data_IF_964422668169
#
_entry.id   IF_964422668169
#
_cell.length_a   1.000
_cell.length_b   1.000
_cell.length_c   1.000
_cell.angle_alpha   90.00
_cell.angle_beta   90.00
_cell.angle_gamma   90.00
#
_symmetry.space_group_name_H-M   'P 1'
#
loop_
_entity.id
_entity.type
_entity.pdbx_description
1 polymer ?
#
# COMPACT_ATOMS: atom_id res chain seq x y z
N UNK A 1 -0.45 -2.50 8.61
CA UNK A 1 -0.63 -2.22 6.92
C UNK A 1 0.12 -1.59 6.06
N UNK A 2 0.63 -1.94 5.36
CA UNK A 2 1.86 -0.92 4.31
C UNK A 2 0.84 -0.95 3.43
N UNK A 3 0.38 -0.02 2.22
CA UNK A 3 -0.28 -0.24 1.25
C UNK A 3 0.57 0.07 0.20
N UNK A 4 0.69 -0.48 -0.96
CA UNK A 4 1.76 -0.52 -2.28
C UNK A 4 1.10 -0.22 -3.12
N UNK A 5 1.66 0.15 -4.39
CA UNK A 5 1.46 0.68 -5.66
C UNK A 5 2.23 0.66 -6.46
N UNK A 6 3.82 -0.01 -6.30
CA UNK A 6 4.44 -0.36 -7.27
C UNK A 6 5.24 0.90 -7.59
N UNK A 7 5.10 2.07 -6.82
CA UNK A 7 6.00 3.58 -7.52
C UNK A 7 7.13 3.30 -6.22
N UNK A 8 8.02 3.99 -7.00
CA UNK A 8 9.59 4.45 -6.28
C UNK A 8 9.00 5.06 -5.08
N UNK A 9 8.35 4.94 -4.12
CA UNK A 9 7.92 5.18 -2.65
C UNK A 9 7.55 3.87 -2.13
N UNK A 10 7.51 2.70 -2.32
CA UNK A 10 7.18 1.95 -2.18
C UNK A 10 8.09 1.15 -0.85
N UNK A 11 9.39 1.20 -1.27
CA UNK A 11 10.79 0.85 -0.43
C UNK A 11 10.81 2.21 1.01
N UNK A 12 10.61 3.13 0.80
CA UNK A 12 10.60 4.11 1.44
C UNK A 12 9.38 3.60 2.79
N UNK A 13 8.34 3.38 1.91
CA UNK A 13 6.50 3.08 2.78
C UNK A 13 6.87 1.31 3.57
N UNK A 14 7.87 1.09 2.88
CA UNK A 14 7.65 -0.64 3.56
C UNK A 14 8.63 -0.22 4.62
N UNK A 15 9.63 0.70 4.71
CA UNK A 15 10.71 0.28 5.61
C UNK A 15 10.14 1.25 7.05
N UNK A 16 9.06 2.50 6.78
CA UNK A 16 8.72 3.15 7.70
C UNK A 16 7.85 2.05 8.55
N UNK A 17 6.66 1.50 7.72
CA UNK A 17 5.78 0.34 8.38
C UNK A 17 6.58 -0.40 9.20
N UNK A 18 8.09 -1.53 8.75
CA UNK A 18 8.89 -2.04 9.87
C UNK A 18 9.31 -1.48 10.64
N UNK A 19 9.73 -0.39 10.76
CA UNK A 19 9.99 0.49 11.90
C UNK A 19 8.93 0.62 13.28
N UNK A 20 8.03 0.62 12.65
CA UNK A 20 6.43 0.97 13.49
C UNK A 20 6.26 -0.34 13.88
N UNK A 21 6.12 -1.55 13.10
CA UNK A 21 5.74 -2.95 13.58
C UNK A 21 6.86 -3.27 14.52
N UNK A 22 8.35 -3.04 14.65
CA UNK A 22 9.40 -3.78 15.41
C UNK A 22 9.53 -3.02 17.00
N UNK A 23 8.94 -1.41 16.94
CA UNK A 23 8.39 -0.74 18.32
C UNK A 23 7.09 -1.29 18.48
N UNK A 24 6.15 -1.83 18.30
CA UNK A 24 4.82 -2.32 18.75
C UNK A 24 4.99 -3.61 18.89
N UNK A 25 6.26 -4.43 18.24
CA UNK A 25 5.87 -6.13 18.08
C UNK A 25 4.43 -6.35 17.32
N UNK A 26 3.53 -5.68 16.23
CA UNK A 26 2.63 -5.35 15.89
C UNK A 26 2.85 -6.40 14.89
N UNK A 27 1.55 -6.88 14.10
CA UNK A 27 1.66 -8.20 12.90
C UNK A 27 1.91 -6.83 11.62
N UNK A 28 2.53 -7.34 10.67
CA UNK A 28 2.77 -6.52 9.54
C UNK A 28 2.35 -7.02 7.82
N UNK A 29 1.58 -6.59 7.34
CA UNK A 29 0.75 -6.88 6.23
C UNK A 29 0.95 -5.69 5.13
N UNK A 30 1.44 -6.42 3.95
CA UNK A 30 1.91 -5.28 2.79
C UNK A 30 0.25 -5.62 1.56
N UNK A 31 0.00 -5.39 1.27
CA UNK A 31 -0.90 -4.85 0.25
C UNK A 31 -0.75 -4.18 -0.88
N UNK A 32 -0.99 -4.66 -1.82
CA UNK A 32 -0.82 -4.47 -3.19
C UNK A 32 -2.86 -4.57 -3.80
N UNK A 33 -3.26 -3.47 -4.10
CA UNK A 33 -4.66 -3.55 -4.45
C UNK A 33 -4.48 -3.17 -6.21
N UNK A 34 -4.63 -4.08 -6.75
CA UNK A 34 -5.43 -4.55 -8.37
C UNK A 34 -6.04 -3.22 -9.11
N UNK A 35 -5.91 -2.41 -9.47
CA UNK A 35 -7.30 -1.52 -9.79
C UNK A 35 -7.75 -2.18 -11.12
N UNK A 36 -9.18 -3.00 -11.58
CA UNK A 36 -9.28 -3.44 -12.82
C UNK A 36 -10.78 -2.50 -13.32
N UNK A 37 -10.07 -1.72 -13.99
CA UNK A 37 -11.09 -0.92 -15.26
C UNK A 37 -12.23 -1.76 -15.56
N UNK A 38 -13.23 -1.06 -15.09
CA UNK A 38 -14.68 -1.52 -15.22
C UNK A 38 -15.00 -2.43 -16.40
N UNK A 39 -14.73 -2.38 -17.98
CA UNK A 39 -14.79 -2.63 -19.15
C UNK A 39 -13.92 -4.78 -18.93
N UNK A 40 -13.43 -4.89 -17.85
CA UNK A 40 -12.95 -6.56 -17.35
C UNK A 40 -14.03 -6.97 -16.60
N UNK A 41 -14.04 -7.86 -16.11
CA UNK A 41 -14.95 -8.18 -15.15
C UNK A 41 -13.85 -8.54 -14.07
N UNK A 42 -14.08 -8.64 -12.73
CA UNK A 42 -13.31 -8.56 -11.38
C UNK A 42 -12.07 -9.45 -11.16
N UNK A 43 -12.63 -10.80 -11.99
CA UNK A 43 -11.64 -11.66 -11.01
C UNK A 43 -11.02 -12.04 -12.36
N UNK A 44 -11.25 -10.97 -13.64
CA UNK A 44 -10.17 -11.26 -14.41
C UNK A 44 -8.45 -11.31 -14.04
N UNK A 45 -7.71 -12.26 -14.67
CA UNK A 45 -6.42 -12.16 -14.36
C UNK A 45 -5.77 -11.51 -15.29
N UNK A 46 -5.26 -10.42 -15.01
CA UNK A 46 -4.40 -9.43 -16.70
C UNK A 46 -2.65 -9.35 -15.44
N UNK A 47 -1.94 -10.59 -16.56
CA UNK A 47 -1.02 -11.20 -16.41
C UNK A 47 -0.15 -10.03 -16.24
N UNK A 48 -0.07 -9.07 -16.72
CA UNK A 48 0.95 -7.91 -16.46
C UNK A 48 0.84 -6.89 -15.18
N UNK A 49 -0.46 -6.83 -14.93
CA UNK A 49 -0.86 -6.22 -13.84
C UNK A 49 -0.12 -7.20 -12.18
N UNK A 50 -0.27 -8.33 -12.40
CA UNK A 50 -0.24 -9.54 -11.81
C UNK A 50 1.24 -9.42 -11.43
N UNK A 51 2.02 -9.81 -12.14
CA UNK A 51 3.41 -10.11 -12.27
C UNK A 51 3.76 -8.56 -11.83
N UNK A 52 3.82 -7.70 -12.19
CA UNK A 52 3.60 -6.22 -11.31
C UNK A 52 3.62 -6.40 -9.86
N UNK A 53 2.18 -6.66 -9.34
CA UNK A 53 2.08 -6.98 -7.77
C UNK A 53 3.09 -7.97 -7.14
N UNK A 54 2.96 -9.31 -7.57
CA UNK A 54 3.60 -10.26 -7.35
C UNK A 54 5.65 -9.74 -6.84
N UNK A 55 5.73 -8.89 -8.05
CA UNK A 55 7.51 -8.63 -7.86
C UNK A 55 7.27 -7.60 -6.91
N UNK A 56 6.75 -6.70 -7.08
CA UNK A 56 6.70 -5.65 -5.96
C UNK A 56 6.30 -6.08 -4.61
N UNK A 57 5.58 -7.26 -4.28
CA UNK A 57 5.15 -7.71 -2.83
C UNK A 57 6.62 -8.58 -2.73
N UNK A 58 7.14 -9.49 -3.46
CA UNK A 58 8.44 -10.45 -3.44
C UNK A 58 10.12 -9.55 -2.74
N UNK A 59 10.01 -8.02 -3.54
CA UNK A 59 10.76 -7.23 -3.31
C UNK A 59 10.49 -6.60 -1.71
N UNK A 60 8.79 -6.10 -1.46
CA UNK A 60 9.20 -5.53 0.17
C UNK A 60 9.31 -6.50 0.52
N UNK A 61 9.09 -7.74 0.68
CA UNK A 61 9.02 -8.95 1.94
C UNK A 61 10.84 -9.20 2.14
N UNK A 62 11.35 -9.06 1.35
CA UNK A 62 12.20 -9.51 1.07
C UNK A 62 13.44 -8.21 2.08
N UNK A 63 12.89 -6.88 1.91
CA UNK A 63 13.43 -5.62 2.38
C UNK A 63 13.14 -6.05 4.14
N UNK A 64 11.80 -6.42 3.77
CA UNK A 64 11.06 -6.71 5.47
C UNK A 64 12.18 -7.71 5.93
N UNK A 65 12.54 -8.83 5.51
CA UNK A 65 13.16 -9.93 5.81
C UNK A 65 14.38 -9.29 6.79
N UNK A 66 15.45 -8.26 5.68
CA UNK A 66 16.48 -7.69 6.01
C UNK A 66 17.07 -7.28 7.38
N UNK A 67 15.37 -6.29 7.52
CA UNK A 67 14.75 -6.07 8.76
C UNK A 67 14.74 -6.70 10.04
N UNK A 68 14.37 -7.78 9.86
CA UNK A 68 13.96 -8.94 10.78
C UNK A 68 12.30 -9.06 11.30
N UNK A 69 11.55 -8.59 10.22
CA UNK A 69 10.38 -8.78 10.53
C UNK A 69 9.95 -9.61 8.97
N UNK A 70 8.73 -10.09 9.37
CA UNK A 70 8.21 -11.20 8.69
C UNK A 70 6.72 -10.61 8.05
N UNK A 71 6.26 -10.35 7.20
CA UNK A 71 5.12 -9.44 6.63
C UNK A 71 4.21 -10.76 6.03
N UNK A 72 2.95 -10.82 6.23
CA UNK A 72 1.95 -11.14 5.57
C UNK A 72 1.98 -10.41 3.99
N UNK A 73 1.13 -11.22 2.97
CA UNK A 73 1.17 -10.19 1.84
C UNK A 73 0.12 -10.47 0.87
N UNK A 74 -0.57 -9.62 0.46
CA UNK A 74 -2.04 -9.92 0.12
C UNK A 74 -1.96 -9.03 -1.24
N UNK A 75 -2.53 -9.64 -2.83
CA UNK A 75 -3.06 -9.00 -3.45
C UNK A 75 -4.19 -9.14 -3.17
N UNK A 76 -5.00 -7.62 -4.05
CA UNK A 76 -6.28 -7.63 -3.79
C UNK A 76 -6.95 -6.81 -5.44
N UNK A 77 -7.84 -7.31 -5.96
CA UNK A 77 -8.62 -6.80 -7.11
C UNK A 77 -9.59 -6.11 -6.97
N UNK A 78 -9.81 -4.78 -7.40
CA UNK A 78 -10.93 -3.86 -6.49
C UNK A 78 -10.64 -3.13 -7.67
N UNK A 79 -12.04 -2.36 -7.72
CA UNK A 79 -12.38 -1.25 -8.78
C UNK A 79 -11.89 0.26 -8.55
N UNK A 80 -11.97 0.19 -7.26
CA UNK A 80 -11.03 1.35 -6.51
C UNK A 80 -10.06 1.04 -5.23
N UNK A 81 -8.70 1.62 -5.40
CA UNK A 81 -7.96 1.24 -4.31
C UNK A 81 -8.02 1.95 -3.11
N UNK A 82 -8.21 2.64 -2.88
CA UNK A 82 -9.18 3.32 -1.85
C UNK A 82 -9.86 2.63 -0.65
N UNK A 83 -11.12 2.24 -1.50
CA UNK A 83 -12.06 1.63 -0.95
C UNK A 83 -11.53 0.12 -0.50
N UNK A 84 -10.98 -0.49 -1.42
CA UNK A 84 -9.88 -1.61 -1.13
C UNK A 84 -8.88 -1.62 0.03
N UNK A 85 -8.55 -0.69 0.16
CA UNK A 85 -7.71 -0.60 1.21
C UNK A 85 -8.22 -0.58 2.77
N UNK A 86 -9.08 -0.01 2.49
CA UNK A 86 -10.12 0.31 3.94
C UNK A 86 -10.85 -0.57 4.22
N UNK A 87 -11.77 -1.18 3.36
CA UNK A 87 -12.17 -2.30 3.45
C UNK A 87 -11.35 -3.36 3.76
N UNK A 88 -10.14 -3.84 3.55
CA UNK A 88 -9.25 -5.03 3.81
C UNK A 88 -8.92 -4.57 5.50
N UNK A 89 -8.35 -3.56 5.68
CA UNK A 89 -8.13 -2.50 6.81
C UNK A 89 -8.98 -3.12 8.20
N UNK A 90 -10.26 -2.89 7.36
CA UNK A 90 -11.40 -3.41 8.94
C UNK A 90 -11.46 -5.04 8.98
N UNK A 91 -11.10 -5.46 7.84
CA UNK A 91 -11.49 -7.04 8.23
C UNK A 91 -10.21 -7.61 8.46
N UNK A 92 -8.94 -7.10 8.45
CA UNK A 92 -8.20 -7.43 9.05
C UNK A 92 -7.66 -6.87 10.77
N UNK A 93 -8.64 -5.99 10.73
CA UNK A 93 -8.87 -4.97 12.37
C UNK A 93 -7.26 -4.64 12.52
N UNK A 94 -7.18 -4.24 11.41
CA UNK A 94 -5.33 -3.06 11.24
C UNK A 94 -5.74 -2.05 12.49
N UNK A 95 -4.69 -1.50 12.78
CA UNK A 95 -4.32 -0.57 13.77
C UNK A 95 -3.70 0.58 13.27
N UNK A 96 -3.29 0.49 12.03
CA UNK A 96 -2.69 1.46 11.51
C UNK A 96 -2.69 1.28 9.81
N UNK A 97 -3.06 2.17 8.90
CA UNK A 97 -2.72 1.86 7.35
C UNK A 97 -1.15 3.02 7.18
N UNK A 98 -0.37 2.45 6.29
CA UNK A 98 0.75 3.26 6.00
C UNK A 98 1.12 3.54 4.84
N UNK A 99 1.09 4.05 3.89
CA UNK A 99 0.79 4.56 2.63
C UNK A 99 1.48 5.88 2.10
N UNK A 100 2.42 5.98 0.97
CA UNK A 100 2.61 7.53 0.12
C UNK A 100 1.76 7.87 0.23
N UNK A 101 1.56 9.57 0.39
CA UNK A 101 0.92 10.50 0.25
C UNK A 101 0.58 11.12 -1.44
N UNK A 102 0.50 10.10 -2.29
CA UNK A 102 0.19 10.48 -3.26
C UNK A 102 1.74 11.10 -4.43
N UNK A 103 1.99 11.66 -5.35
CA UNK A 103 3.21 12.12 -6.08
C UNK A 103 3.14 13.46 -6.73
N UNK A 104 4.77 13.83 -6.78
CA UNK A 104 5.07 14.95 -7.69
C UNK A 104 4.38 15.29 -8.39
N UNK A 105 3.40 16.59 -8.81
CA UNK A 105 3.07 17.43 -9.58
C UNK A 105 4.11 17.92 -11.09
N UNK A 106 3.83 18.07 -11.81
CA UNK A 106 4.72 18.73 -13.32
C UNK A 106 5.48 20.12 -12.75
N UNK A 107 5.04 20.90 -11.71
CA UNK A 107 5.54 21.97 -11.23
C UNK A 107 6.05 22.12 -10.41
N UNK A 108 6.23 20.58 -9.89
CA UNK A 108 7.32 20.39 -8.35
C UNK A 108 6.30 20.55 -7.05
N UNK A 109 4.81 20.78 -7.27
CA UNK A 109 4.32 20.97 -6.05
C UNK A 109 3.89 18.98 -6.09
N UNK A 110 3.73 18.59 -4.43
CA UNK A 110 3.12 17.47 -4.06
C UNK A 110 1.57 17.50 -4.32
N UNK A 111 1.07 16.09 -5.11
CA UNK A 111 -0.31 15.88 -5.05
C UNK A 111 -0.77 15.03 -4.45
N UNK A 112 -2.00 14.93 -3.33
CA UNK A 112 -2.07 14.01 -3.04
C UNK A 112 -3.44 13.48 -4.02
N UNK A 113 -3.11 11.69 -3.94
CA UNK A 113 -4.11 11.12 -4.80
C UNK A 113 -5.49 11.12 -3.99
N UNK A 114 -6.38 10.26 -5.01
CA UNK A 114 -7.73 10.83 -4.30
C UNK A 114 -7.94 9.27 -3.36
N UNK A 115 -7.21 8.29 -3.89
CA UNK A 115 -6.95 7.48 -2.91
C UNK A 115 -6.48 7.46 -1.35
N UNK A 116 -5.55 8.23 -1.48
CA UNK A 116 -5.33 8.53 -0.10
C UNK A 116 -6.18 9.54 0.77
N UNK A 117 -6.82 10.57 -0.35
CA UNK A 117 -7.80 11.50 0.78
C UNK A 117 -8.95 10.44 0.98
N UNK A 118 -9.56 9.55 0.27
CA UNK A 118 -10.31 8.39 0.31
C UNK A 118 -9.82 7.65 2.05
N UNK A 119 -8.97 7.47 1.92
CA UNK A 119 -8.70 6.17 2.99
C UNK A 119 -8.45 6.98 4.35
N UNK A 120 -8.01 8.67 4.10
CA UNK A 120 -8.18 9.36 5.41
C UNK A 120 -9.24 9.86 5.90
N UNK A 121 -10.38 9.76 5.59
CA UNK A 121 -11.54 10.08 5.54
C UNK A 121 -12.35 9.19 6.28
N UNK A 122 -12.13 8.02 5.51
CA UNK A 122 -13.14 6.70 5.92
C UNK A 122 -12.65 5.76 6.16
N UNK A 123 -10.92 6.09 6.70
CA UNK A 123 -10.75 4.37 7.95
C UNK A 123 -10.83 4.97 9.00
N UNK A 124 -10.93 3.39 9.84
CA UNK A 124 -11.80 3.16 11.05
C UNK A 124 -10.17 3.08 12.14
N UNK A 125 -8.98 3.03 11.40
CA UNK A 125 -7.92 3.03 12.43
C UNK A 125 -7.02 4.48 11.95
N UNK A 126 -5.88 4.56 12.74
CA UNK A 126 -4.36 5.50 12.10
C UNK A 126 -3.92 4.80 10.88
N UNK A 127 -3.86 6.33 10.35
CA UNK A 127 -3.55 6.49 8.85
C UNK A 127 -2.78 7.17 8.90
N UNK A 128 -1.20 6.73 8.51
CA UNK A 128 -0.01 7.95 8.00
C UNK A 128 -0.07 7.62 6.58
N UNK A 129 0.06 9.10 5.73
CA UNK A 129 -0.24 9.23 4.62
C UNK A 129 1.62 10.11 4.26
N UNK A 130 2.28 9.58 3.89
CA UNK A 130 4.01 10.10 3.94
C UNK A 130 4.34 10.61 2.69
N UNK A 131 4.55 11.64 3.01
CA UNK A 131 5.58 12.46 1.38
C UNK A 131 6.97 12.06 1.86
N UNK A 132 7.67 11.71 1.12
CA UNK A 132 8.67 11.05 0.72
C UNK A 132 9.72 12.30 -0.02
N UNK A 133 10.70 13.05 0.29
CA UNK A 133 11.62 14.01 -0.03
C UNK A 133 12.06 12.73 -1.60
N UNK A 134 12.24 13.67 -2.70
CA UNK A 134 13.08 13.31 -3.60
C UNK A 134 14.33 13.69 -3.88
N UNK A 135 15.41 12.57 -3.70
CA UNK A 135 16.82 13.03 -3.32
C UNK A 135 17.32 13.36 -4.32
#
# INVERSE_FOLDING_TARGET
MAALNGSDTDGDVTKTACHISMGSKSRMTLVYVIEIPRRYPLDVELAQMTSKAEKTLDQMDQLCRKMKVKPNTVIVQARSIGTAIVAHSTEQTAEMIIMGAGKMARDNTHVISDDVAYVLKNANCKVMACKFPVA
#
